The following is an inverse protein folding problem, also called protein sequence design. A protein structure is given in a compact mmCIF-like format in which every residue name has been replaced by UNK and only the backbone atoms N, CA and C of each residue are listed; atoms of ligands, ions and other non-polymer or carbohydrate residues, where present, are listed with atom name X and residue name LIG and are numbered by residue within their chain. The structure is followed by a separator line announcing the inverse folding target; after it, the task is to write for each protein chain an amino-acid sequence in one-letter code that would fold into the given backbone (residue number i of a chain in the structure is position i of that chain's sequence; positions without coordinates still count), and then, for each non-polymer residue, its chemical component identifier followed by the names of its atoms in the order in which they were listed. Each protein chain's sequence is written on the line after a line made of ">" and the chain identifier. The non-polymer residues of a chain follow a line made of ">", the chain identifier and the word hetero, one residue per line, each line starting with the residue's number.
data_IF_963013982703
#
_entry.id   IF_963013982703
#
_cell.length_a   1.000
_cell.length_b   1.000
_cell.length_c   1.000
_cell.angle_alpha   90.00
_cell.angle_beta   90.00
_cell.angle_gamma   90.00
#
_symmetry.space_group_name_H-M   'P 1'
#
loop_
_entity.id
_entity.type
_entity.pdbx_description
1 polymer ?
#
# COMPACT_ATOMS: atom_id res chain seq x y z
N UNK A 1 3.93 2.09 20.70
CA UNK A 1 3.62 3.64 20.69
C UNK A 1 2.60 3.81 20.41
N UNK A 2 1.80 5.07 20.49
CA UNK A 2 0.97 6.13 19.81
C UNK A 2 1.23 6.21 18.51
N UNK A 3 -0.11 5.64 17.86
CA UNK A 3 -0.25 6.50 16.40
C UNK A 3 -0.17 8.25 15.83
N UNK A 4 0.44 8.08 14.70
CA UNK A 4 0.59 9.25 14.65
C UNK A 4 -1.05 10.20 14.18
N UNK A 5 -1.42 11.26 14.59
CA UNK A 5 -2.13 12.42 15.33
C UNK A 5 -2.68 12.82 13.35
N UNK A 6 -4.06 12.96 13.50
CA UNK A 6 -4.47 13.54 12.22
C UNK A 6 -4.33 15.54 12.45
N UNK A 7 -3.24 15.95 12.12
CA UNK A 7 -2.96 17.56 12.52
C UNK A 7 -3.80 18.52 11.42
N UNK A 8 -4.51 17.76 10.42
CA UNK A 8 -4.90 18.61 9.52
C UNK A 8 -6.69 18.49 9.74
N UNK A 9 -7.07 17.83 10.87
CA UNK A 9 -8.61 17.69 11.06
C UNK A 9 -9.16 19.06 11.84
N UNK A 10 -8.02 19.31 13.00
CA UNK A 10 -8.01 20.69 14.71
C UNK A 10 -8.65 21.39 13.74
N UNK A 11 -7.93 21.94 12.51
CA UNK A 11 -8.32 23.45 12.12
C UNK A 11 -9.78 23.23 11.81
N UNK A 12 -10.42 22.39 11.21
CA UNK A 12 -12.19 22.36 10.43
C UNK A 12 -13.18 22.38 12.10
N UNK A 13 -12.72 22.67 13.17
CA UNK A 13 -13.65 23.10 14.44
C UNK A 13 -14.10 24.40 14.92
N UNK A 14 -13.89 25.63 14.31
CA UNK A 14 -14.25 26.49 14.63
C UNK A 14 -13.86 27.87 13.75
N UNK A 15 -15.77 27.84 13.09
CA UNK A 15 -16.20 29.15 12.18
C UNK A 15 -16.84 28.89 10.93
N UNK A 16 -18.45 29.29 11.26
CA UNK A 16 -18.95 29.65 10.13
C UNK A 16 -20.11 28.57 9.19
N UNK A 17 -21.17 28.49 10.22
CA UNK A 17 -23.03 28.50 9.23
C UNK A 17 -22.87 28.69 7.71
N UNK A 18 -22.71 27.22 7.38
CA UNK A 18 -22.93 27.20 5.62
C UNK A 18 -24.55 27.59 5.14
N UNK A 19 -24.68 28.80 4.21
CA UNK A 19 -25.86 28.80 3.53
C UNK A 19 -25.62 27.91 2.24
N UNK A 20 -26.89 27.14 1.94
CA UNK A 20 -27.14 26.09 0.96
C UNK A 20 -26.72 26.96 -0.40
N UNK A 21 -25.82 25.71 -1.21
CA UNK A 21 -25.90 26.15 -2.82
C UNK A 21 -26.69 25.01 -3.69
N UNK A 22 -27.33 25.98 -4.55
CA UNK A 22 -28.14 25.62 -5.53
C UNK A 22 -27.60 24.75 -6.62
N UNK A 23 -28.09 23.56 -6.87
CA UNK A 23 -27.53 22.67 -8.14
C UNK A 23 -27.62 22.72 -9.24
N UNK A 24 -27.22 22.84 -10.17
CA UNK A 24 -26.76 22.92 -11.16
C UNK A 24 -26.72 21.66 -12.17
N UNK A 25 -27.70 21.31 -13.32
CA UNK A 25 -27.65 20.09 -14.14
C UNK A 25 -26.38 20.80 -15.25
N UNK A 26 -25.62 19.39 -15.34
CA UNK A 26 -24.74 19.39 -16.54
C UNK A 26 -24.92 18.39 -17.56
N UNK A 27 -25.43 18.62 -18.41
CA UNK A 27 -25.95 17.69 -19.55
C UNK A 27 -24.54 16.66 -20.02
N UNK A 28 -24.22 15.57 -19.91
CA UNK A 28 -23.69 14.94 -20.96
C UNK A 28 -23.98 14.47 -22.23
N UNK A 29 -22.99 14.74 -23.14
CA UNK A 29 -23.10 14.67 -24.47
C UNK A 29 -22.11 13.09 -25.03
N UNK A 30 -22.49 12.49 -25.09
CA UNK A 30 -22.14 11.30 -26.25
C UNK A 30 -21.31 10.95 -27.09
N UNK A 31 -20.12 11.08 -27.55
CA UNK A 31 -19.88 10.31 -28.87
C UNK A 31 -18.99 9.27 -28.42
N UNK A 32 -19.73 8.28 -29.66
CA UNK A 32 -19.59 6.88 -30.03
C UNK A 32 -18.24 7.11 -30.55
N UNK A 33 -17.28 6.26 -31.06
CA UNK A 33 -16.03 6.11 -31.52
C UNK A 33 -15.30 4.44 -31.42
N UNK A 34 -16.22 3.41 -32.37
CA UNK A 34 -15.82 2.05 -32.98
C UNK A 34 -14.18 1.87 -33.12
N UNK A 35 -13.96 0.80 -32.58
CA UNK A 35 -13.21 -0.24 -33.47
C UNK A 35 -12.12 -0.20 -34.13
N UNK A 36 -11.09 -0.59 -33.00
CA UNK A 36 -10.38 -1.49 -34.49
C UNK A 36 -9.47 -2.85 -33.51
N UNK A 37 -9.52 -3.48 -34.09
CA UNK A 37 -9.25 -5.43 -33.70
C UNK A 37 -7.46 -4.84 -33.95
N UNK A 38 -6.57 -5.42 -33.16
CA UNK A 38 -5.29 -6.07 -34.35
C UNK A 38 -5.00 -7.03 -33.34
N UNK A 39 -5.14 -7.93 -33.79
CA UNK A 39 -4.37 -8.99 -33.76
C UNK A 39 -3.00 -9.40 -32.79
N UNK A 40 -3.59 -10.77 -31.70
CA UNK A 40 -2.11 -10.90 -31.30
C UNK A 40 -1.02 -11.63 -32.06
N UNK A 41 0.03 -11.19 -31.97
CA UNK A 41 1.09 -12.38 -32.09
C UNK A 41 1.78 -13.22 -31.46
N UNK A 42 1.53 -14.28 -31.86
CA UNK A 42 2.42 -15.91 -31.18
C UNK A 42 3.68 -15.54 -31.32
N UNK A 43 4.30 -15.75 -30.38
CA UNK A 43 5.74 -16.01 -30.50
C UNK A 43 6.43 -17.24 -30.85
N UNK A 44 7.26 -17.28 -31.65
CA UNK A 44 8.05 -18.26 -32.24
C UNK A 44 8.36 -19.62 -31.19
N UNK A 45 8.30 -21.08 -31.67
CA UNK A 45 8.89 -21.88 -30.79
C UNK A 45 10.07 -21.97 -30.53
N UNK A 46 11.06 -22.18 -29.23
CA UNK A 46 12.16 -22.40 -28.91
C UNK A 46 12.77 -23.65 -29.36
N UNK A 47 13.76 -24.11 -30.21
CA UNK A 47 14.05 -24.87 -30.46
C UNK A 47 15.21 -25.37 -29.81
N UNK A 48 14.86 -27.08 -29.17
CA UNK A 48 15.91 -27.57 -27.93
C UNK A 48 17.20 -27.64 -28.20
N UNK A 49 17.68 -26.80 -27.21
CA UNK A 49 19.37 -27.55 -26.77
C UNK A 49 19.58 -28.25 -26.44
N UNK A 50 20.89 -28.83 -27.57
CA UNK A 50 21.36 -30.26 -27.69
C UNK A 50 22.19 -30.56 -26.75
N UNK A 51 22.30 -31.37 -25.67
CA UNK A 51 22.71 -31.88 -24.18
C UNK A 51 24.05 -32.25 -25.26
N UNK A 52 25.21 -32.11 -24.72
CA UNK A 52 26.48 -33.21 -25.11
C UNK A 52 26.30 -33.94 -24.05
N UNK A 53 26.29 -35.88 -24.58
CA UNK A 53 26.40 -36.97 -23.74
C UNK A 53 27.67 -36.55 -23.35
N UNK A 54 28.30 -36.82 -21.99
CA UNK A 54 28.81 -37.00 -21.39
C UNK A 54 29.41 -38.68 -20.63
N UNK A 55 30.44 -39.56 -21.26
CA UNK A 55 30.21 -40.56 -20.96
C UNK A 55 31.16 -40.79 -19.82
N UNK A 56 30.14 -41.86 -19.36
CA UNK A 56 30.82 -42.95 -18.26
C UNK A 56 32.22 -43.42 -18.24
N UNK A 57 32.65 -43.40 -17.33
CA UNK A 57 33.86 -43.76 -16.67
C UNK A 57 34.15 -43.67 -15.09
N UNK A 58 33.66 -44.84 -14.42
CA UNK A 58 32.93 -45.40 -13.40
C UNK A 58 34.57 -45.65 -12.55
N UNK A 59 34.34 -44.91 -11.15
CA UNK A 59 35.68 -45.90 -9.99
C UNK A 59 35.56 -46.05 -8.69
N UNK A 60 34.78 -46.64 -7.33
CA UNK A 60 34.69 -46.67 -6.68
C UNK A 60 34.91 -45.08 -5.71
N UNK A 61 33.67 -44.09 -4.81
CA UNK A 61 33.93 -43.75 -3.50
C UNK A 61 32.89 -43.95 -3.09
N UNK A 62 32.96 -43.64 -1.44
CA UNK A 62 32.18 -44.24 -0.26
C UNK A 62 30.96 -43.77 -0.65
N UNK A 63 30.17 -44.38 0.02
CA UNK A 63 28.43 -43.60 0.46
C UNK A 63 28.49 -43.20 1.55
N UNK A 64 28.65 -41.24 1.44
CA UNK A 64 28.67 -40.61 1.81
C UNK A 64 27.91 -40.08 0.38
N UNK A 65 26.54 -39.36 0.54
CA UNK A 65 26.00 -38.64 -0.09
C UNK A 65 26.49 -36.98 -0.19
N UNK A 66 27.29 -37.09 -1.82
CA UNK A 66 27.83 -35.30 -1.48
C UNK A 66 26.73 -34.38 -1.79
N UNK A 67 25.86 -34.21 -1.04
CA UNK A 67 25.20 -33.17 -1.97
C UNK A 67 23.73 -33.14 -1.80
N UNK A 68 23.17 -33.25 -0.54
CA UNK A 68 21.58 -32.29 -0.49
C UNK A 68 22.22 -30.68 -1.09
N UNK A 69 22.70 -30.73 -1.76
CA UNK A 69 22.77 -29.01 -2.30
C UNK A 69 21.61 -28.30 -1.39
N UNK A 70 22.14 -26.92 -0.53
CA UNK A 70 21.63 -26.13 -0.21
C UNK A 70 21.02 -25.00 -1.49
N UNK A 71 20.10 -25.77 -2.19
CA UNK A 71 19.12 -25.07 -2.53
C UNK A 71 18.43 -23.95 -1.52
N UNK A 72 18.49 -22.86 -2.03
CA UNK A 72 17.96 -21.93 -1.15
C UNK A 72 16.52 -22.04 -1.15
N UNK A 73 15.40 -22.13 -0.31
CA UNK A 73 14.23 -22.41 -0.19
C UNK A 73 13.71 -21.60 -1.12
N UNK A 74 12.69 -21.69 -2.37
CA UNK A 74 11.94 -20.73 -3.23
C UNK A 74 10.97 -19.76 -2.06
N UNK A 75 11.63 -18.46 -2.18
CA UNK A 75 10.88 -16.91 -1.80
C UNK A 75 9.62 -16.98 -2.39
N UNK A 76 9.04 -17.81 -2.85
CA UNK A 76 7.68 -17.45 -3.61
C UNK A 76 7.11 -19.14 -3.34
N UNK A 77 5.86 -18.89 -3.45
CA UNK A 77 5.66 -20.21 -3.31
C UNK A 77 3.58 -19.76 -3.11
N UNK A 78 3.20 -20.62 -3.76
CA UNK A 78 1.37 -21.07 -4.41
C UNK A 78 0.66 -22.14 -3.46
N UNK A 79 -0.53 -21.82 -2.13
CA UNK A 79 -1.12 -22.40 -2.05
C UNK A 79 -2.08 -22.70 -2.34
N UNK A 80 -2.71 -22.74 -3.79
CA UNK A 80 -3.86 -22.93 -4.69
C UNK A 80 -4.90 -21.44 -5.36
N UNK A 81 -4.20 -20.45 -4.17
CA UNK A 81 -4.90 -18.90 -4.24
C UNK A 81 -4.00 -17.95 -4.79
N UNK A 82 -2.96 -18.56 -4.99
CA UNK A 82 -2.23 -16.87 -5.37
C UNK A 82 -0.54 -16.89 -4.98
N UNK A 83 0.31 -16.63 -5.89
CA UNK A 83 1.56 -16.51 -5.26
C UNK A 83 1.69 -15.75 -3.84
N UNK A 84 2.80 -16.25 -2.92
CA UNK A 84 2.75 -15.90 -1.60
C UNK A 84 4.14 -15.51 -1.41
N UNK A 85 4.73 -14.38 -0.97
CA UNK A 85 5.92 -14.23 -0.65
C UNK A 85 6.12 -14.68 0.61
N UNK A 86 7.24 -15.72 0.50
CA UNK A 86 7.92 -16.45 1.86
C UNK A 86 9.19 -15.56 2.52
N UNK A 87 10.40 -15.46 1.57
CA UNK A 87 11.33 -13.92 2.05
C UNK A 87 11.14 -12.81 1.17
N UNK A 88 10.84 -11.90 2.05
CA UNK A 88 10.33 -10.19 1.43
C UNK A 88 11.99 -9.67 1.03
N UNK A 89 12.79 -10.35 1.50
CA UNK A 89 13.72 -9.65 1.25
C UNK A 89 14.91 -9.79 -0.04
N UNK A 90 14.45 -11.54 -0.22
CA UNK A 90 15.03 -12.16 -1.12
C UNK A 90 14.01 -11.89 -2.40
N UNK A 91 12.94 -11.78 -2.33
CA UNK A 91 11.92 -11.69 -3.36
C UNK A 91 12.24 -10.14 -3.66
N UNK A 92 12.43 -8.98 -3.20
CA UNK A 92 13.45 -7.79 -3.16
C UNK A 92 13.95 -7.64 -4.30
N UNK A 93 15.16 -8.23 -3.82
CA UNK A 93 16.29 -8.77 -4.93
C UNK A 93 16.43 -9.47 -6.17
N UNK A 94 15.16 -10.11 -6.06
CA UNK A 94 14.66 -10.59 -7.54
C UNK A 94 14.32 -9.93 -8.69
N UNK A 95 14.07 -10.93 -10.01
CA UNK A 95 13.79 -9.96 -10.92
C UNK A 95 11.95 -10.16 -11.09
N UNK A 96 11.78 -10.77 -10.23
CA UNK A 96 9.93 -11.06 -9.90
C UNK A 96 9.51 -9.58 -9.11
N UNK A 97 10.06 -8.65 -8.71
CA UNK A 97 9.81 -7.23 -7.73
C UNK A 97 10.04 -6.33 -9.09
N UNK A 98 8.92 -5.89 -8.97
CA UNK A 98 8.96 -4.75 -9.90
C UNK A 98 9.25 -3.30 -9.70
N UNK A 99 10.19 -2.79 -10.72
CA UNK A 99 10.64 -1.35 -10.66
C UNK A 99 10.07 -0.74 -9.63
N UNK A 100 10.47 0.44 -8.65
CA UNK A 100 9.77 1.44 -8.78
C UNK A 100 9.17 2.30 -9.69
N UNK A 101 8.09 3.26 -9.33
CA UNK A 101 7.47 3.28 -10.91
C UNK A 101 7.66 5.37 -10.36
N UNK A 102 9.01 5.65 -10.65
CA UNK A 102 9.69 7.11 -10.90
C UNK A 102 9.16 8.13 -11.64
N UNK A 103 8.18 7.76 -12.49
CA UNK A 103 7.31 8.26 -13.32
C UNK A 103 5.93 9.52 -12.21
N UNK A 104 5.76 8.62 -11.16
CA UNK A 104 4.73 9.13 -9.98
C UNK A 104 5.57 9.87 -9.35
N UNK A 105 5.52 11.02 -8.77
CA UNK A 105 6.26 12.01 -7.70
C UNK A 105 5.94 11.36 -6.36
N UNK A 106 4.96 10.51 -5.79
CA UNK A 106 4.66 9.93 -4.48
C UNK A 106 5.61 8.70 -4.94
N UNK A 107 5.15 7.65 -5.48
CA UNK A 107 5.59 7.05 -5.89
C UNK A 107 7.82 6.79 -5.84
N UNK A 108 8.26 7.60 -6.09
CA UNK A 108 9.54 8.46 -6.30
C UNK A 108 10.13 8.71 -4.95
N UNK A 109 9.44 9.60 -4.48
CA UNK A 109 9.44 9.81 -2.78
C UNK A 109 9.67 8.51 -2.07
N UNK A 110 8.56 7.73 -2.00
CA UNK A 110 8.79 6.54 -1.28
C UNK A 110 9.52 5.16 -1.61
N UNK A 111 10.24 5.34 -3.04
CA UNK A 111 11.83 4.59 -3.48
C UNK A 111 12.58 5.27 -2.89
N UNK A 112 13.16 5.91 -2.04
CA UNK A 112 14.10 6.02 -1.21
C UNK A 112 14.33 5.36 -0.21
N UNK A 113 15.76 4.99 -0.15
CA UNK A 113 16.14 4.43 1.09
C UNK A 113 16.00 4.90 1.94
N UNK A 114 16.06 5.68 2.64
CA UNK A 114 15.57 6.60 3.58
C UNK A 114 14.75 6.17 4.45
N UNK A 115 13.80 6.52 3.14
CA UNK A 115 12.17 6.52 3.97
C UNK A 115 12.18 4.99 3.91
N UNK A 116 12.64 3.99 3.67
CA UNK A 116 12.87 2.28 4.19
C UNK A 116 13.67 1.92 5.40
N UNK A 117 14.09 3.33 5.65
CA UNK A 117 15.27 3.29 7.50
C UNK A 117 13.98 3.93 8.29
N UNK A 118 13.47 4.89 7.94
CA UNK A 118 12.51 5.37 8.61
C UNK A 118 11.53 4.48 9.00
N UNK A 119 10.91 3.82 8.23
CA UNK A 119 10.04 2.72 8.26
C UNK A 119 10.28 1.47 9.58
N UNK A 120 11.59 1.49 8.97
CA UNK A 120 12.47 -0.06 9.88
C UNK A 120 12.09 0.56 11.57
N UNK A 121 12.48 1.67 11.82
CA UNK A 121 12.14 2.53 12.97
C UNK A 121 10.80 2.61 13.87
N UNK A 122 9.94 2.19 13.38
CA UNK A 122 8.64 2.29 13.67
C UNK A 122 7.80 0.69 13.36
N UNK A 123 8.18 0.06 12.66
CA UNK A 123 7.24 -1.21 11.95
C UNK A 123 8.49 -2.33 12.02
N UNK A 124 8.12 -3.51 11.94
CA UNK A 124 9.07 -4.60 12.23
C UNK A 124 9.27 -4.72 10.81
N UNK A 125 10.59 -4.89 10.45
CA UNK A 125 11.34 -5.18 9.20
C UNK A 125 10.14 -5.94 8.05
N UNK A 126 9.84 -7.24 8.16
CA UNK A 126 9.09 -7.18 7.30
C UNK A 126 7.69 -6.66 6.71
N UNK A 127 7.07 -6.04 7.89
CA UNK A 127 6.53 -5.28 7.54
C UNK A 127 6.53 -3.50 6.49
N UNK A 128 7.39 -3.26 7.65
CA UNK A 128 8.62 -2.07 6.39
C UNK A 128 8.40 -2.58 5.15
N UNK A 129 9.58 -3.75 4.91
CA UNK A 129 9.77 -3.52 3.63
C UNK A 129 8.70 -4.09 2.54
N UNK A 130 7.42 -4.38 2.57
CA UNK A 130 6.42 -4.96 1.86
C UNK A 130 5.73 -3.08 1.91
N UNK A 131 5.56 -2.56 2.83
CA UNK A 131 5.15 -0.85 2.89
C UNK A 131 5.41 -0.37 1.61
N UNK A 132 6.59 -0.22 1.66
CA UNK A 132 7.98 0.29 1.23
C UNK A 132 7.93 -0.07 -0.25
N UNK A 133 7.71 -1.35 -0.50
CA UNK A 133 7.28 -1.87 -1.86
C UNK A 133 5.73 -1.14 -2.20
N UNK A 134 4.73 -1.35 -1.56
CA UNK A 134 3.51 -1.57 -1.96
C UNK A 134 3.46 0.33 -2.08
N UNK A 135 4.15 1.45 -1.62
CA UNK A 135 4.24 2.64 -1.50
C UNK A 135 5.15 3.31 -2.88
N UNK A 136 5.89 2.68 -3.44
CA UNK A 136 6.66 2.88 -4.28
C UNK A 136 6.37 2.07 -6.13
N UNK A 137 5.30 1.36 -5.86
CA UNK A 137 5.33 1.24 -7.05
C UNK A 137 3.95 1.36 -7.36
N UNK A 138 3.52 1.64 -8.94
CA UNK A 138 1.91 1.87 -9.13
C UNK A 138 1.12 0.92 -8.54
N UNK A 139 1.23 -0.59 -9.78
CA UNK A 139 0.07 -1.42 -9.41
C UNK A 139 0.38 -2.50 -8.24
N UNK A 140 2.21 -2.99 -8.35
CA UNK A 140 2.32 -4.24 -7.69
C UNK A 140 2.31 -4.26 -6.61
N UNK A 141 1.83 -5.12 -5.38
CA UNK A 141 1.37 -5.15 -4.46
C UNK A 141 1.86 -6.85 -3.66
N UNK A 142 2.50 -6.47 -2.38
CA UNK A 142 2.14 -7.39 -1.76
C UNK A 142 1.30 -7.52 -0.25
N UNK A 143 0.07 -8.18 0.24
CA UNK A 143 -0.28 -8.13 1.54
C UNK A 143 0.44 -8.44 2.51
N UNK A 144 0.49 -7.36 3.42
CA UNK A 144 1.11 -7.39 4.33
C UNK A 144 0.75 -8.38 5.58
N UNK A 145 -0.78 -8.75 5.32
CA UNK A 145 -1.28 -9.73 6.36
C UNK A 145 -1.18 -11.61 5.66
N UNK A 146 -1.15 -11.27 4.48
CA UNK A 146 -0.70 -12.71 4.30
C UNK A 146 0.08 -13.57 3.02
N UNK A 147 0.65 -12.04 2.81
CA UNK A 147 2.01 -11.79 1.98
C UNK A 147 1.66 -12.01 0.25
N UNK A 148 0.26 -12.26 0.24
CA UNK A 148 -0.03 -12.53 -1.08
C UNK A 148 0.54 -11.61 -2.51
N UNK A 149 1.16 -11.93 -3.58
CA UNK A 149 1.36 -10.99 -4.65
C UNK A 149 -0.01 -11.30 -5.48
N UNK A 150 -0.17 -9.80 -5.74
CA UNK A 150 -0.77 -9.47 -7.20
C UNK A 150 -1.22 -8.12 -7.18
N UNK A 151 -1.58 -7.61 -8.36
CA UNK A 151 -1.87 -6.05 -8.94
C UNK A 151 -3.04 -5.65 -8.99
N UNK A 152 -3.00 -4.16 -8.50
CA UNK A 152 -4.35 -3.74 -8.23
C UNK A 152 -5.11 -3.81 -9.29
N UNK A 153 -6.28 -4.07 -9.23
CA UNK A 153 -7.73 -4.13 -10.27
C UNK A 153 -7.87 -5.96 -10.63
N UNK A 154 -6.60 -6.58 -9.81
CA UNK A 154 -7.07 -8.20 -10.46
C UNK A 154 -8.38 -8.39 -9.14
N UNK A 155 -8.73 -9.84 -10.23
CA UNK A 155 -9.65 -10.04 -9.22
C UNK A 155 -9.31 -11.57 -8.60
N UNK A 156 -9.38 -11.40 -6.95
CA UNK A 156 -8.53 -12.27 -6.32
C UNK A 156 -9.39 -13.54 -5.95
N UNK A 157 -8.69 -15.01 -5.94
CA UNK A 157 -9.55 -15.66 -4.74
C UNK A 157 -9.59 -15.55 -3.53
N UNK A 158 -10.27 -15.36 -3.08
CA UNK A 158 -10.62 -15.05 -1.29
C UNK A 158 -10.08 -16.36 -0.73
N UNK A 159 -9.91 -16.12 0.80
CA UNK A 159 -9.57 -16.78 1.44
C UNK A 159 -10.41 -17.98 2.46
N UNK A 160 -11.97 -18.18 2.10
CA UNK A 160 -13.32 -18.89 2.86
C UNK A 160 -14.02 -19.62 1.76
N UNK A 161 -13.41 -18.93 0.06
CA UNK A 161 -14.64 -19.52 -0.41
C UNK A 161 -13.97 -20.99 -1.13
N UNK A 162 -15.35 -22.06 -1.27
CA UNK A 162 -15.18 -23.15 -2.45
C UNK A 162 -16.12 -22.67 -3.73
N UNK A 163 -15.10 -22.65 -4.85
CA UNK A 163 -15.05 -22.25 -6.71
C UNK A 163 -16.72 -21.73 -6.86
N UNK A 164 -18.06 -22.01 -5.75
CA UNK A 164 -19.10 -22.11 -6.91
C UNK A 164 -19.86 -21.14 -7.00
N UNK A 165 -19.52 -19.76 -6.28
CA UNK A 165 -20.64 -19.18 -6.17
C UNK A 165 -20.32 -17.21 -6.34
N UNK A 166 -19.39 -17.57 -7.28
CA UNK A 166 -18.41 -16.04 -7.63
C UNK A 166 -18.47 -15.23 -9.21
N UNK A 167 -19.37 -16.11 -10.03
CA UNK A 167 -19.17 -15.48 -11.18
C UNK A 167 -19.76 -14.45 -11.46
N UNK A 168 -20.45 -13.87 -11.05
CA UNK A 168 -21.73 -12.67 -10.77
C UNK A 168 -21.17 -11.59 -10.23
N UNK A 169 -20.53 -11.67 -8.94
CA UNK A 169 -19.99 -10.64 -7.86
C UNK A 169 -19.14 -9.95 -8.24
N UNK A 170 -19.20 -8.73 -8.52
CA UNK A 170 -18.16 -7.36 -8.55
C UNK A 170 -17.79 -6.89 -7.21
N UNK A 171 -16.12 -7.23 -6.98
CA UNK A 171 -16.02 -6.70 -5.46
C UNK A 171 -16.78 -5.49 -5.15
N UNK A 172 -16.79 -5.48 -3.74
CA UNK A 172 -17.12 -4.10 -3.06
C UNK A 172 -16.23 -2.83 -3.39
N UNK A 173 -16.48 -1.56 -3.43
CA UNK A 173 -15.94 -0.63 -4.18
C UNK A 173 -14.50 -0.02 -2.98
N UNK A 174 -14.87 -0.35 -1.91
CA UNK A 174 -13.89 -0.20 -0.67
C UNK A 174 -12.85 -1.42 -0.38
N UNK A 175 -12.92 -2.44 -1.31
CA UNK A 175 -11.72 -3.28 -1.30
C UNK A 175 -10.49 -3.23 -2.47
N UNK A 176 -11.00 -2.21 -3.45
CA UNK A 176 -10.16 -1.67 -4.44
C UNK A 176 -9.11 -0.58 -3.70
N UNK A 177 -10.24 0.49 -3.45
CA UNK A 177 -9.71 1.63 -2.00
C UNK A 177 -8.67 1.19 -1.42
N UNK A 178 -8.81 0.08 -0.40
CA UNK A 178 -8.41 -0.54 0.54
C UNK A 178 -6.79 -1.18 0.20
N UNK A 179 -6.98 -1.81 -0.78
CA UNK A 179 -5.96 -2.21 -1.90
C UNK A 179 -5.23 -1.25 -1.90
N UNK A 180 -5.41 0.20 -2.67
CA UNK A 180 -4.40 0.86 -2.95
C UNK A 180 -4.06 1.65 -2.01
N UNK A 181 -4.66 1.82 -0.64
CA UNK A 181 -4.15 2.76 0.72
C UNK A 181 -3.63 1.71 1.54
N UNK A 182 -3.72 0.83 1.75
CA UNK A 182 -3.12 -0.09 2.81
C UNK A 182 -2.38 -1.44 2.00
N UNK A 183 -2.44 -1.89 0.53
CA UNK A 183 -1.93 -3.40 -0.14
C UNK A 183 -2.53 -4.42 0.90
N UNK A 184 -3.76 -4.14 1.91
CA UNK A 184 -4.58 -5.65 1.99
C UNK A 184 -5.30 -6.26 0.75
N UNK A 185 -5.19 -7.54 0.85
CA UNK A 185 -5.85 -7.96 -0.61
C UNK A 185 -7.13 -8.41 -0.24
N UNK A 186 -7.60 -8.13 0.49
CA UNK A 186 -9.07 -9.01 1.24
C UNK A 186 -9.60 -8.82 2.19
N UNK A 187 -10.84 -8.35 2.44
CA UNK A 187 -11.79 -7.96 3.91
C UNK A 187 -11.05 -9.02 4.93
N UNK A 188 -11.37 -10.55 4.81
CA UNK A 188 -10.43 -11.40 5.73
C UNK A 188 -8.69 -10.83 6.35
N UNK A 189 -7.93 -10.14 5.33
CA UNK A 189 -6.53 -9.51 5.54
C UNK A 189 -6.75 -8.09 6.56
N UNK A 190 -7.94 -7.50 6.31
CA UNK A 190 -8.15 -6.28 6.98
C UNK A 190 -8.50 -6.47 8.36
N UNK A 191 -9.84 -7.36 8.39
CA UNK A 191 -10.08 -7.71 9.60
C UNK A 191 -9.09 -8.12 10.79
N UNK A 192 -8.18 -8.85 10.18
CA UNK A 192 -6.91 -9.68 10.79
C UNK A 192 -5.70 -8.49 11.27
N UNK A 193 -5.33 -7.25 10.01
CA UNK A 193 -4.73 -5.84 10.55
C UNK A 193 -5.20 -5.55 11.41
N UNK A 194 -6.74 -5.00 11.13
CA UNK A 194 -7.47 -3.99 12.52
C UNK A 194 -7.85 -5.17 13.89
N UNK A 195 -8.15 -6.07 13.54
CA UNK A 195 -8.13 -7.06 14.83
C UNK A 195 -7.96 -6.49 16.22
N UNK A 196 -7.43 -5.72 16.66
CA UNK A 196 -6.75 -4.90 17.98
C UNK A 196 -7.95 -3.34 17.82
N UNK A 197 -8.75 -3.15 17.13
CA UNK A 197 -9.62 -2.21 16.68
C UNK A 197 -10.81 -2.58 16.60
N UNK A 198 -11.57 -3.25 17.10
CA UNK A 198 -13.08 -3.71 16.24
C UNK A 198 -13.73 -3.13 16.07
N UNK A 199 -14.01 -2.02 16.80
CA UNK A 199 -14.74 -1.09 16.80
C UNK A 199 -14.35 -0.17 15.56
N UNK A 200 -13.58 0.04 15.44
CA UNK A 200 -13.00 1.04 14.20
C UNK A 200 -13.05 0.19 12.77
N UNK A 201 -13.30 -1.24 12.60
CA UNK A 201 -13.39 -1.94 11.30
C UNK A 201 -13.86 -1.08 10.25
N UNK A 202 -15.41 -1.40 10.38
CA UNK A 202 -16.46 -0.85 9.77
C UNK A 202 -15.83 0.72 9.04
N UNK A 203 -15.16 1.62 10.05
CA UNK A 203 -15.77 3.51 9.13
C UNK A 203 -13.98 3.36 9.06
N UNK A 204 -13.32 2.70 9.09
CA UNK A 204 -11.54 2.58 8.90
C UNK A 204 -11.57 1.72 7.07
N UNK A 205 -12.39 0.72 7.10
CA UNK A 205 -12.62 -0.45 5.80
C UNK A 205 -12.64 1.01 4.37
N UNK A 206 -11.15 0.69 3.65
CA UNK A 206 -11.08 1.53 2.69
C UNK A 206 -11.32 3.44 2.51
N UNK A 207 -11.62 3.54 3.97
CA UNK A 207 -11.15 4.85 4.15
C UNK A 207 -9.81 5.76 4.36
N UNK A 208 -9.05 7.14 4.06
CA UNK A 208 -8.68 7.66 4.45
C UNK A 208 -8.87 8.23 6.00
N UNK A 209 -7.66 8.87 6.80
CA UNK A 209 -8.32 9.42 8.01
C UNK A 209 -8.76 11.01 8.01
N UNK A 210 -9.05 11.71 6.92
CA UNK A 210 -9.89 12.76 6.94
C UNK A 210 -11.10 12.30 5.81
N UNK A 211 -11.36 10.78 5.63
CA UNK A 211 -12.67 10.66 5.18
C UNK A 211 -13.27 10.28 6.35
N UNK A 212 -12.73 10.00 7.18
CA UNK A 212 -13.33 9.07 8.57
C UNK A 212 -13.82 10.09 9.76
N UNK A 213 -14.95 10.04 10.73
CA UNK A 213 -15.13 10.60 11.52
C UNK A 213 -14.14 10.73 12.77
N UNK A 214 -14.46 11.64 13.82
CA UNK A 214 -13.03 12.14 15.06
C UNK A 214 -13.75 10.46 15.62
N UNK A 215 -14.49 9.81 15.93
CA UNK A 215 -15.03 9.02 16.73
C UNK A 215 -14.04 7.47 16.24
N UNK A 216 -14.30 6.85 15.07
CA UNK A 216 -13.87 6.11 14.57
C UNK A 216 -11.71 6.21 14.22
N UNK A 217 -11.54 7.58 13.94
CA UNK A 217 -10.16 7.94 13.99
C UNK A 217 -9.82 7.90 15.43
N UNK A 218 -10.46 8.22 16.61
CA UNK A 218 -9.78 7.97 17.86
C UNK A 218 -9.76 6.39 18.46
N UNK A 219 -10.58 6.05 18.00
CA UNK A 219 -10.82 4.50 18.17
C UNK A 219 -9.87 4.06 17.38
N UNK A 220 -9.66 4.12 16.33
CA UNK A 220 -8.62 3.45 15.53
C UNK A 220 -6.83 3.71 16.05
N UNK A 221 -7.01 4.52 16.78
CA UNK A 221 -5.58 5.45 17.88
C UNK A 221 -5.81 4.98 19.26
N UNK A 222 -6.44 4.21 19.14
CA UNK A 222 -6.76 3.80 21.22
C UNK A 222 -5.43 2.87 21.27
N UNK A 223 -5.37 2.79 22.82
CA UNK A 223 -4.65 1.51 22.87
C UNK A 223 -5.39 0.38 22.94
N UNK A 224 -5.22 -0.51 21.75
CA UNK A 224 -6.33 -1.11 21.50
C UNK A 224 -6.44 -2.47 22.64
N UNK A 225 -6.98 -3.69 22.46
CA UNK A 225 -7.85 -4.30 23.26
C UNK A 225 -6.63 -4.99 24.50
N UNK A 226 -5.89 -4.79 24.58
CA UNK A 226 -4.28 -5.47 24.98
C UNK A 226 -4.29 -6.98 24.88
N UNK A 227 -4.75 -7.40 23.76
CA UNK A 227 -4.75 -9.08 23.55
C UNK A 227 -3.96 -9.22 22.53
N UNK A 228 -3.18 -8.09 21.99
CA UNK A 228 -1.91 -8.45 20.84
C UNK A 228 -0.93 -8.55 21.78
N UNK A 229 -0.95 -10.28 21.59
CA UNK A 229 0.55 -10.86 22.18
C UNK A 229 1.77 -10.75 20.95
N UNK A 230 1.38 -11.20 19.42
CA UNK A 230 2.53 -11.13 18.42
C UNK A 230 2.88 -10.05 18.11
N UNK A 231 4.00 -9.46 17.95
CA UNK A 231 4.74 -8.44 17.32
C UNK A 231 4.19 -8.33 15.51
N UNK A 232 3.66 -9.17 14.93
CA UNK A 232 3.05 -9.41 13.62
C UNK A 232 1.64 -8.32 13.76
N UNK A 233 0.69 -8.50 14.91
CA UNK A 233 -0.45 -8.11 14.85
C UNK A 233 -0.17 -6.56 15.50
N UNK A 234 0.81 -6.29 15.85
CA UNK A 234 0.87 -4.71 16.31
C UNK A 234 1.72 -4.00 15.16
N UNK A 235 2.28 -4.80 14.34
CA UNK A 235 3.38 -4.41 13.11
C UNK A 235 1.88 -3.98 12.28
N UNK A 236 1.18 -4.66 11.50
CA UNK A 236 -0.29 -4.76 11.00
C UNK A 236 -1.34 -3.52 11.68
N UNK A 237 -1.57 -3.43 12.70
CA UNK A 237 -2.22 -2.22 13.22
C UNK A 237 -1.82 -0.86 13.40
N UNK A 238 -0.42 -0.92 13.45
CA UNK A 238 0.49 0.37 13.16
C UNK A 238 0.36 0.59 11.50
N UNK A 239 0.45 -0.27 11.07
CA UNK A 239 0.46 -0.05 9.20
C UNK A 239 -1.28 0.26 8.64
N UNK A 240 -1.87 -0.16 9.40
CA UNK A 240 -3.48 0.67 9.02
C UNK A 240 -3.74 1.84 9.57
N UNK A 241 -3.16 2.14 10.48
CA UNK A 241 -3.41 3.31 10.95
C UNK A 241 -2.03 4.48 10.11
N UNK A 242 -1.04 4.17 9.93
CA UNK A 242 0.08 5.21 8.71
C UNK A 242 -0.57 4.95 7.78
N UNK A 243 -0.88 3.94 7.06
CA UNK A 243 -1.57 4.27 5.62
C UNK A 243 -2.85 4.92 5.62
N UNK A 244 -3.66 5.65 6.71
CA UNK A 244 -4.63 6.46 6.50
C UNK A 244 -4.01 7.85 6.18
N UNK A 245 -2.45 7.75 6.36
CA UNK A 245 -2.33 9.65 6.34
C UNK A 245 -1.52 9.30 4.91
N UNK A 246 -1.30 10.39 4.15
CA UNK A 246 -0.74 10.60 3.14
C UNK A 246 0.44 10.48 3.29
N UNK A 247 1.25 10.66 4.08
CA UNK A 247 2.89 10.52 4.39
C UNK A 247 3.27 9.94 5.07
N UNK A 248 1.75 9.09 5.79
CA UNK A 248 2.28 7.95 6.45
C UNK A 248 2.41 8.31 8.19
N UNK A 249 2.05 9.74 8.48
CA UNK A 249 2.78 10.38 9.76
C UNK A 249 3.80 10.09 10.15
N UNK A 250 4.94 9.62 8.52
CA UNK A 250 6.12 9.54 9.28
C UNK A 250 7.15 10.65 10.30
N UNK A 251 6.83 11.75 9.94
CA UNK A 251 7.64 13.23 10.41
C UNK A 251 7.21 13.06 11.99
N UNK A 252 6.35 13.17 12.32
CA UNK A 252 5.95 13.13 13.71
C UNK A 252 6.27 10.80 14.33
N UNK A 253 6.08 10.16 13.67
CA UNK A 253 6.63 8.98 14.26
C UNK A 253 7.97 9.16 14.99
N UNK A 254 8.52 9.94 13.85
CA UNK A 254 10.27 9.47 13.84
C UNK A 254 10.84 10.77 14.50
N UNK A 255 9.98 12.06 14.28
CA UNK A 255 10.72 13.25 15.44
C UNK A 255 9.51 13.72 16.27
N UNK A 256 9.16 12.73 17.45
CA UNK A 256 7.80 13.48 18.11
C UNK A 256 8.05 14.53 19.33
N UNK A 257 9.56 14.90 19.51
CA UNK A 257 9.92 16.14 19.96
C UNK A 257 10.06 17.80 19.15
N UNK A 258 9.22 17.18 17.78
CA UNK A 258 9.13 18.60 16.92
C UNK A 258 7.91 18.96 16.88
N UNK A 259 7.17 19.72 17.05
CA UNK A 259 6.14 20.97 17.21
C UNK A 259 5.64 21.22 15.38
N UNK A 260 5.27 20.18 14.82
CA UNK A 260 4.99 21.23 13.26
C UNK A 260 3.51 21.86 13.36
N UNK A 261 3.15 21.94 14.39
CA UNK A 261 2.08 22.67 14.17
C UNK A 261 1.83 24.54 14.77
N UNK A 262 3.38 24.75 14.60
CA UNK A 262 3.68 26.25 15.13
C UNK A 262 4.39 26.64 14.08
N UNK A 263 3.46 26.90 13.29
CA UNK A 263 3.86 27.48 11.62
C UNK A 263 3.35 28.93 11.68
N UNK A 264 4.60 30.10 11.34
CA UNK A 264 4.38 31.08 11.67
C UNK A 264 3.34 31.77 11.48
N UNK A 265 2.87 32.62 12.42
CA UNK A 265 1.30 33.24 11.92
C UNK A 265 1.55 34.09 11.36
N UNK A 266 0.65 33.99 9.93
CA UNK A 266 0.25 34.53 8.79
C UNK A 266 -0.26 36.22 9.26
N UNK A 267 1.12 36.88 9.24
CA UNK A 267 0.88 38.60 8.88
C UNK A 267 0.27 38.80 7.67
N UNK A 268 -1.51 39.05 8.10
CA UNK A 268 -2.14 39.19 6.95
C UNK A 268 -1.83 40.56 6.44
N UNK A 269 -0.61 41.02 5.44
CA UNK A 269 -0.05 42.10 5.05
C UNK A 269 -1.26 42.38 3.72
N UNK A 270 -1.93 43.63 4.36
CA UNK A 270 -2.40 44.76 4.10
C UNK A 270 -1.57 45.24 3.52
N UNK A 271 -0.84 45.28 2.50
CA UNK A 271 -0.08 45.84 1.55
C UNK A 271 -1.18 47.09 0.66
N UNK A 272 -1.06 48.13 1.68
CA UNK A 272 -2.18 48.86 1.06
C UNK A 272 -1.71 49.82 -0.20
N UNK A 273 -1.37 49.77 -1.51
CA UNK A 273 -0.69 50.09 -2.56
C UNK A 273 -1.31 51.48 -3.01
N UNK A 274 -0.79 52.34 -2.15
CA UNK A 274 -1.04 53.75 -1.74
C UNK A 274 -0.66 54.33 -3.35
N UNK A 275 -1.40 54.19 -4.35
CA UNK A 275 -0.56 54.91 -5.77
C UNK A 275 -0.42 56.55 -5.89
N UNK A 276 1.05 57.19 -5.76
CA UNK A 276 0.63 58.40 -6.09
C UNK A 276 1.44 58.09 -7.58
N UNK A 277 0.66 59.08 -8.45
CA UNK A 277 0.96 59.75 -9.60
C UNK A 277 1.65 60.72 -9.65
N UNK A 278 2.55 61.25 -10.40
CA UNK A 278 3.48 61.97 -10.67
C UNK A 278 2.98 62.87 -11.99
N UNK A 279 2.37 63.96 -11.67
CA UNK A 279 2.20 65.14 -12.14
C UNK A 279 3.78 65.79 -12.92
N UNK A 280 4.06 65.50 -14.30
CA UNK A 280 4.71 66.12 -15.18
C UNK A 280 4.49 66.74 -15.75
N UNK A 281 4.45 68.55 -15.92
CA UNK A 281 4.08 69.57 -16.80
C UNK A 281 5.23 69.89 -17.59
#
# INVERSE_FOLDING_TARGET
>A
MPGPRNSRKKQKGSGARSKPRLSLESTSSFSTVSSDSQHARTPPPISPIHTPQIADAGAGLDDRYPGEGLFDKPFIYDPGNGHRVRDTRAFLSSFFAQPPALDDPLCAEFSQEEVLQMLCTVLPEETALILWYNKSRSTSRICPACQRLYRLGDVLADHTEEENARADQRPPPQLSREQEISGLCSTVCFILASYNYPAAIKSAWGHTADEMDDEAWTLLNSTGDGNATSGVSVGLGMLVRMTRLHDLGLAQLCLPDVDFDDGPPYSDGEDVFEGHAPIYA
#
